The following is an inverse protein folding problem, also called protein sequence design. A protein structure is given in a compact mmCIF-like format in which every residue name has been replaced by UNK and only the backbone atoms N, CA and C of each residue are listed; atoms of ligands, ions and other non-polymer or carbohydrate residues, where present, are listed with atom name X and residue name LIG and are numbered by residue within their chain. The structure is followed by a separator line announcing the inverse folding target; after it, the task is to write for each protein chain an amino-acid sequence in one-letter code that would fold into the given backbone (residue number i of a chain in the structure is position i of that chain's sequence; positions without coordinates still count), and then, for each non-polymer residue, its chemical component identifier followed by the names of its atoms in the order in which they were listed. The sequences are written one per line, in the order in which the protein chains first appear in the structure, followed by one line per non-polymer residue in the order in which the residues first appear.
data_IF_228107211076
#
_entry.id   IF_228107211076
#
_cell.length_a   1.000
_cell.length_b   1.000
_cell.length_c   1.000
_cell.angle_alpha   90.00
_cell.angle_beta   90.00
_cell.angle_gamma   90.00
#
_symmetry.space_group_name_H-M   'P 1'
#
loop_
_entity.id
_entity.type
_entity.pdbx_description
1 polymer ?
#
# COMPACT_ATOMS: atom_id res chain seq x y z
N UNK A 1 -43.70 -13.20 -17.37
CA UNK A 1 -43.39 -13.04 -15.93
C UNK A 1 -41.95 -13.71 -15.85
N UNK A 2 -41.29 -14.12 -16.66
CA UNK A 2 -39.39 -14.24 -17.04
C UNK A 2 -38.59 -13.18 -16.62
N UNK A 3 -39.09 -12.24 -17.48
CA UNK A 3 -38.51 -11.09 -17.87
C UNK A 3 -38.23 -10.03 -16.42
N UNK A 4 -39.67 -9.85 -15.51
CA UNK A 4 -39.05 -8.91 -14.55
C UNK A 4 -37.89 -10.08 -13.28
N UNK A 5 -37.73 -10.89 -13.05
CA UNK A 5 -37.19 -12.27 -12.25
C UNK A 5 -35.77 -11.78 -12.45
N UNK A 6 -35.64 -12.05 -14.05
CA UNK A 6 -34.24 -12.05 -14.36
C UNK A 6 -33.86 -10.16 -14.33
N UNK A 7 -34.61 -9.46 -14.55
CA UNK A 7 -33.59 -8.50 -14.40
C UNK A 7 -33.66 -7.84 -12.55
N UNK A 8 -33.99 -8.44 -11.60
CA UNK A 8 -33.60 -8.53 -10.41
C UNK A 8 -33.20 -9.22 -10.03
N UNK A 9 -32.56 -10.08 -10.59
CA UNK A 9 -31.50 -11.35 -10.06
C UNK A 9 -30.07 -10.19 -10.61
N UNK A 10 -30.28 -9.68 -11.78
CA UNK A 10 -29.04 -8.77 -12.49
C UNK A 10 -28.62 -7.94 -11.29
N UNK A 11 -29.62 -6.94 -10.81
CA UNK A 11 -29.89 -5.45 -10.09
C UNK A 11 -29.08 -6.21 -8.91
N UNK A 12 -29.67 -7.29 -8.36
CA UNK A 12 -29.07 -7.78 -6.90
C UNK A 12 -27.23 -8.12 -7.31
N UNK A 13 -27.19 -9.17 -8.61
CA UNK A 13 -25.87 -9.04 -8.75
C UNK A 13 -24.92 -7.97 -8.70
N UNK A 14 -25.50 -6.60 -9.56
CA UNK A 14 -24.76 -5.72 -9.75
C UNK A 14 -24.51 -5.06 -7.97
N UNK A 15 -25.18 -5.12 -6.94
CA UNK A 15 -24.74 -4.83 -5.99
C UNK A 15 -24.18 -4.89 -4.69
N UNK A 16 -23.77 -6.20 -5.30
CA UNK A 16 -22.57 -6.93 -4.69
C UNK A 16 -21.34 -7.15 -4.67
N UNK A 17 -20.98 -6.48 -6.08
CA UNK A 17 -19.32 -5.79 -6.56
C UNK A 17 -19.47 -4.80 -6.02
N UNK A 18 -19.93 -3.60 -5.31
CA UNK A 18 -19.74 -2.41 -4.86
C UNK A 18 -19.31 -2.32 -3.26
N UNK A 19 -18.93 -3.47 -2.86
CA UNK A 19 -17.46 -3.41 -1.86
C UNK A 19 -16.06 -4.01 -2.06
N UNK A 20 -15.56 -3.29 -3.18
CA UNK A 20 -14.26 -3.19 -2.96
C UNK A 20 -13.99 -2.36 -2.06
N UNK A 21 -13.20 -2.18 -0.67
CA UNK A 21 -12.75 -1.35 -0.13
C UNK A 21 -11.01 -1.03 -0.16
N UNK A 22 -10.72 -0.26 -0.96
CA UNK A 22 -9.29 0.69 -1.31
C UNK A 22 -8.70 0.33 -0.54
N UNK A 23 -7.53 0.25 -0.51
CA UNK A 23 -6.17 0.41 0.76
C UNK A 23 -6.21 2.03 0.80
N UNK A 24 -5.74 2.39 2.07
CA UNK A 24 -5.25 3.66 2.50
C UNK A 24 -4.25 4.35 1.60
N UNK A 25 -4.39 5.70 1.11
CA UNK A 25 -3.26 6.42 0.21
C UNK A 25 -3.54 7.52 0.53
N UNK A 26 -1.97 8.26 0.93
CA UNK A 26 -2.07 9.50 0.97
C UNK A 26 -1.42 9.73 -0.05
N UNK A 27 -1.81 11.23 -0.42
CA UNK A 27 -0.52 11.59 -1.79
C UNK A 27 -0.11 13.19 -0.96
N UNK A 28 1.19 13.83 -1.50
CA UNK A 28 1.44 15.26 -1.73
C UNK A 28 2.35 15.51 -2.61
N UNK A 29 2.03 17.18 -3.08
CA UNK A 29 2.69 17.21 -4.13
C UNK A 29 3.24 18.30 -4.15
N UNK A 30 4.47 18.94 -4.53
CA UNK A 30 5.05 20.16 -4.34
C UNK A 30 4.69 21.34 -5.24
N UNK A 31 3.89 22.54 -5.25
CA UNK A 31 3.21 23.48 -6.36
C UNK A 31 2.09 22.51 -7.24
N UNK A 32 1.56 22.32 -6.61
CA UNK A 32 0.79 20.94 -7.82
C UNK A 32 1.33 20.63 -8.63
N UNK A 33 3.00 19.64 -8.49
CA UNK A 33 3.60 19.40 -8.99
C UNK A 33 2.62 17.98 -10.24
N UNK A 34 2.79 18.24 -11.27
CA UNK A 34 2.45 16.61 -12.24
C UNK A 34 3.70 16.59 -13.31
N UNK A 35 4.01 14.86 -13.30
CA UNK A 35 5.16 14.56 -14.32
C UNK A 35 4.93 14.28 -15.81
N UNK A 36 5.49 15.20 -16.60
CA UNK A 36 5.14 15.53 -18.25
C UNK A 36 5.31 14.41 -18.55
N UNK A 37 4.30 14.09 -19.56
CA UNK A 37 4.17 12.98 -20.25
C UNK A 37 5.69 12.52 -21.38
N UNK A 38 6.40 11.90 -21.05
CA UNK A 38 7.68 11.46 -22.26
C UNK A 38 9.00 11.78 -20.84
N UNK A 39 8.48 11.85 -19.76
CA UNK A 39 9.43 11.99 -18.92
C UNK A 39 10.46 11.18 -18.81
N UNK A 40 11.95 10.94 -18.97
CA UNK A 40 12.45 10.12 -18.44
C UNK A 40 12.60 9.91 -16.86
N UNK A 41 12.67 9.18 -16.30
CA UNK A 41 12.89 8.35 -14.94
C UNK A 41 13.96 7.43 -14.54
N UNK A 42 14.17 7.06 -13.05
CA UNK A 42 15.22 5.72 -12.87
C UNK A 42 14.34 5.52 -12.22
N UNK A 43 14.76 4.46 -11.14
CA UNK A 43 13.56 3.62 -9.98
C UNK A 43 15.24 3.39 -8.94
N UNK A 44 14.95 4.11 -7.83
CA UNK A 44 15.63 3.96 -7.08
C UNK A 44 14.99 3.03 -5.49
N UNK A 45 15.70 2.07 -5.13
CA UNK A 45 15.14 0.93 -3.98
C UNK A 45 15.93 1.71 -3.02
N UNK A 46 15.58 2.35 -2.17
CA UNK A 46 15.80 2.44 -0.69
C UNK A 46 16.56 1.65 0.38
N UNK A 47 17.20 0.74 0.14
CA UNK A 47 17.68 -0.78 1.02
C UNK A 47 17.85 -0.41 2.56
N UNK A 48 18.77 0.51 2.21
CA UNK A 48 19.03 0.93 4.27
C UNK A 48 17.59 0.70 5.18
N UNK A 49 16.34 1.09 4.73
CA UNK A 49 15.12 1.37 5.09
C UNK A 49 13.96 -0.09 5.25
N UNK A 50 14.91 -1.51 4.67
CA UNK A 50 14.06 -2.74 4.41
C UNK A 50 13.96 -3.13 5.63
N UNK A 51 12.47 -3.26 6.68
CA UNK A 51 12.14 -4.22 7.34
C UNK A 51 12.35 -5.67 7.18
N UNK A 52 13.28 -6.05 8.16
CA UNK A 52 14.11 -7.24 8.45
C UNK A 52 13.06 -8.94 8.30
N UNK A 53 11.68 -8.26 8.36
CA UNK A 53 10.59 -9.21 8.67
C UNK A 53 10.11 -9.19 7.11
N UNK A 54 10.41 -8.45 5.83
CA UNK A 54 10.10 -8.17 4.83
C UNK A 54 10.88 -9.15 3.53
N UNK A 55 10.18 -9.74 2.57
CA UNK A 55 10.95 -10.44 1.93
C UNK A 55 11.47 -9.37 0.41
N UNK A 56 13.04 -9.40 -0.05
CA UNK A 56 13.62 -8.45 -0.58
C UNK A 56 12.77 -9.11 -2.02
N UNK A 57 12.24 -10.17 -2.54
CA UNK A 57 11.56 -10.12 -3.82
C UNK A 57 10.62 -9.60 -4.04
N UNK A 58 9.94 -9.44 -2.98
CA UNK A 58 8.42 -8.73 -2.77
C UNK A 58 9.05 -6.66 -2.94
N UNK A 59 10.52 -6.25 -2.74
CA UNK A 59 10.51 -5.28 -2.26
C UNK A 59 11.38 -4.76 -3.74
N UNK A 60 11.61 -6.17 -4.19
CA UNK A 60 11.99 -5.70 -5.87
C UNK A 60 11.06 -5.70 -7.12
N UNK A 61 9.66 -6.60 -6.70
CA UNK A 61 8.54 -6.14 -7.53
C UNK A 61 7.84 -5.46 -7.15
N UNK A 62 7.69 -4.57 -5.99
CA UNK A 62 7.56 -2.93 -5.85
C UNK A 62 7.99 -1.99 -7.06
N UNK A 63 9.47 -2.18 -7.00
CA UNK A 63 10.64 -1.63 -8.02
C UNK A 63 9.92 -1.66 -9.13
N UNK A 64 9.59 -2.96 -9.50
CA UNK A 64 9.51 -3.26 -11.22
C UNK A 64 8.18 -2.73 -11.24
N UNK A 65 7.15 -3.02 -10.70
CA UNK A 65 5.84 -2.44 -10.44
C UNK A 65 5.47 -0.76 -11.23
N UNK A 66 6.61 -0.68 -10.36
CA UNK A 66 6.83 1.12 -9.99
C UNK A 66 7.14 1.37 -11.81
N UNK A 67 8.12 0.80 -12.52
CA UNK A 67 8.75 1.55 -13.77
C UNK A 67 7.61 0.69 -14.60
N UNK A 68 7.06 -0.67 -14.45
CA UNK A 68 6.13 -1.04 -15.42
C UNK A 68 4.99 -0.14 -15.55
N UNK A 69 4.67 0.31 -14.41
CA UNK A 69 3.58 1.39 -14.39
C UNK A 69 3.84 2.76 -15.31
N UNK A 70 4.96 3.09 -14.78
CA UNK A 70 5.41 4.70 -15.31
C UNK A 70 5.59 4.55 -16.84
N UNK A 71 6.27 3.14 -17.04
CA UNK A 71 6.65 2.92 -19.00
C UNK A 71 4.96 2.67 -20.05
N UNK A 72 3.93 1.84 -19.14
CA UNK A 72 2.71 2.02 -19.25
C UNK A 72 1.77 3.25 -19.52
N UNK A 73 2.45 4.33 -18.51
CA UNK A 73 1.74 5.57 -18.91
C UNK A 73 2.27 6.18 -19.75
N UNK A 74 3.36 5.77 -20.29
CA UNK A 74 4.33 6.64 -21.22
C UNK A 74 5.78 7.72 -20.91
N UNK A 75 6.01 7.44 -19.95
CA UNK A 75 7.43 7.82 -19.57
C UNK A 75 8.38 6.82 -20.03
N UNK A 76 9.62 7.50 -19.91
CA UNK A 76 11.00 6.22 -20.37
C UNK A 76 11.77 6.14 -18.84
N UNK A 77 12.59 4.76 -18.62
CA UNK A 77 13.21 4.22 -18.13
C UNK A 77 14.28 4.93 -18.52
N UNK A 78 14.93 5.51 -17.95
CA UNK A 78 17.18 5.48 -17.85
C UNK A 78 17.45 5.96 -16.97
N UNK A 79 18.55 5.30 -16.67
CA UNK A 79 19.62 5.16 -15.79
C UNK A 79 20.49 6.63 -15.64
N UNK A 80 20.29 7.13 -16.25
CA UNK A 80 20.92 8.62 -16.48
C UNK A 80 20.13 9.50 -16.20
N UNK A 81 18.81 8.77 -16.08
CA UNK A 81 17.66 10.35 -15.54
C UNK A 81 17.89 10.97 -14.05
N UNK A 82 17.44 12.31 -14.48
CA UNK A 82 17.58 13.43 -13.25
C UNK A 82 16.36 13.29 -12.42
N UNK A 83 14.96 12.65 -12.67
CA UNK A 83 13.78 12.15 -11.87
C UNK A 83 13.88 11.25 -11.17
N UNK A 84 14.01 10.94 -10.04
CA UNK A 84 14.25 9.86 -9.50
C UNK A 84 12.88 9.16 -8.61
N UNK A 85 12.60 8.05 -9.44
CA UNK A 85 11.54 7.46 -8.13
C UNK A 85 11.75 6.25 -7.22
N UNK A 86 11.90 7.23 -5.90
CA UNK A 86 12.58 5.95 -5.34
C UNK A 86 11.15 5.63 -4.18
N UNK A 87 11.81 3.99 -4.26
CA UNK A 87 10.37 2.90 -3.64
C UNK A 87 11.50 2.70 -2.08
N UNK A 88 10.75 3.16 -1.14
CA UNK A 88 10.92 2.40 0.25
C UNK A 88 9.73 1.99 1.09
N UNK A 89 10.07 0.34 1.71
CA UNK A 89 9.24 0.65 2.87
C UNK A 89 9.69 0.44 4.10
N UNK A 90 8.87 0.66 4.55
CA UNK A 90 9.21 0.84 6.35
C UNK A 90 8.27 0.40 7.47
N UNK A 91 8.73 -0.22 8.40
CA UNK A 91 7.78 -1.06 9.35
C UNK A 91 7.39 -0.07 10.93
N UNK A 92 6.23 -0.37 11.52
CA UNK A 92 6.05 0.41 12.66
C UNK A 92 4.73 -0.52 13.19
N UNK A 93 5.44 -0.74 14.62
CA UNK A 93 4.37 -1.51 15.44
C UNK A 93 3.50 -1.37 15.75
N UNK A 94 2.78 -1.82 15.89
CA UNK A 94 0.85 -1.17 16.62
C UNK A 94 0.74 -1.81 17.75
N UNK A 95 0.51 -1.31 18.48
CA UNK A 95 0.09 -2.18 20.14
C UNK A 95 -1.05 -2.08 19.96
N UNK A 96 -1.22 -3.73 20.16
CA UNK A 96 -3.27 -3.84 20.35
C UNK A 96 -2.98 -3.93 21.77
N UNK A 97 -4.03 -3.09 22.60
CA UNK A 97 -4.18 -3.95 23.63
C UNK A 97 -5.50 -4.48 23.37
N UNK A 98 -5.67 -6.04 23.70
CA UNK A 98 -6.86 -6.88 23.83
C UNK A 98 -7.33 -6.37 24.78
N UNK A 99 -8.11 -6.02 25.22
CA UNK A 99 -9.22 -5.70 26.66
C UNK A 99 -10.02 -6.37 27.15
N UNK A 100 -9.81 -7.71 27.57
CA UNK A 100 -10.40 -8.78 27.78
C UNK A 100 -11.78 -7.85 28.77
N UNK A 101 -12.61 -7.29 28.73
CA UNK A 101 -13.39 -7.14 29.22
C UNK A 101 -14.77 -8.22 29.37
N UNK A 102 -14.22 -9.09 30.26
CA UNK A 102 -15.17 -10.20 30.80
C UNK A 102 -15.98 -9.82 31.35
N UNK A 103 -17.11 -9.74 31.34
CA UNK A 103 -18.49 -9.25 31.44
C UNK A 103 -18.99 -10.68 32.22
N UNK A 104 -18.18 -11.38 33.34
CA UNK A 104 -18.65 -12.37 33.99
C UNK A 104 -18.19 -12.07 35.36
N UNK A 105 -19.14 -12.70 36.59
CA UNK A 105 -19.72 -12.63 37.98
C UNK A 105 -18.43 -12.40 38.79
N UNK A 106 -18.62 -10.99 40.35
CA UNK A 106 -17.36 -10.72 40.34
C UNK A 106 -16.99 -11.77 41.65
N UNK A 107 -17.32 -13.52 41.68
CA UNK A 107 -17.35 -14.41 42.60
C UNK A 107 -15.93 -15.02 42.05
N UNK A 108 -15.26 -14.96 40.51
CA UNK A 108 -14.28 -15.46 39.77
C UNK A 108 -12.95 -14.96 39.45
N UNK A 109 -12.82 -13.78 39.67
CA UNK A 109 -12.01 -13.00 39.31
C UNK A 109 -10.60 -13.22 40.33
N UNK A 110 -10.53 -13.80 40.88
CA UNK A 110 -8.81 -13.87 41.19
C UNK A 110 -7.92 -15.32 41.29
N UNK A 111 -8.76 -16.01 40.21
CA UNK A 111 -7.93 -17.18 39.80
C UNK A 111 -7.42 -17.18 38.03
N UNK A 112 -8.29 -16.67 37.14
CA UNK A 112 -7.40 -16.34 35.98
C UNK A 112 -7.34 -14.82 35.62
N UNK A 113 -6.40 -14.47 36.20
CA UNK A 113 -5.63 -13.47 35.95
C UNK A 113 -4.82 -13.92 35.04
N UNK A 114 -4.77 -13.77 33.62
CA UNK A 114 -4.18 -13.65 32.43
C UNK A 114 -3.89 -12.66 31.89
N UNK A 115 -2.30 -12.26 32.13
CA UNK A 115 -2.04 -10.71 31.79
C UNK A 115 -2.41 -10.35 30.10
N UNK A 116 -2.54 -9.06 30.24
CA UNK A 116 -2.98 -8.54 29.16
C UNK A 116 -1.67 -9.26 27.94
N UNK A 117 -2.95 -9.55 27.07
CA UNK A 117 -1.60 -10.00 25.48
C UNK A 117 -1.69 -8.56 24.64
N UNK A 118 -0.34 -8.38 24.99
CA UNK A 118 -0.05 -7.32 23.64
C UNK A 118 0.56 -7.84 22.98
N UNK A 119 -0.41 -7.54 21.52
CA UNK A 119 -0.27 -8.28 20.58
C UNK A 119 0.58 -7.06 19.82
N UNK A 120 1.55 -7.10 19.19
CA UNK A 120 2.30 -6.04 18.05
C UNK A 120 2.04 -6.68 16.97
N UNK A 121 1.31 -6.21 16.04
CA UNK A 121 1.00 -6.30 14.51
C UNK A 121 1.76 -5.70 13.65
N UNK A 122 2.62 -5.90 13.11
CA UNK A 122 3.65 -4.60 12.52
C UNK A 122 2.61 -4.22 11.10
N UNK A 123 2.65 -2.90 11.19
CA UNK A 123 1.96 -2.21 9.86
C UNK A 123 2.98 -1.87 8.98
N UNK A 124 2.79 -1.92 7.60
CA UNK A 124 4.59 -1.63 6.65
C UNK A 124 3.75 -0.42 6.01
N UNK A 125 4.44 0.46 5.17
CA UNK A 125 4.45 1.19 4.84
C UNK A 125 5.15 1.60 3.47
N UNK A 126 4.33 1.20 2.50
CA UNK A 126 5.34 1.89 0.77
C UNK A 126 5.40 3.38 1.04
N UNK A 127 6.17 3.57 0.30
CA UNK A 127 6.58 5.47 0.14
C UNK A 127 7.55 5.47 -1.45
N UNK A 128 6.20 6.07 -2.12
CA UNK A 128 7.13 6.25 -3.30
C UNK A 128 7.23 7.59 -3.39
N UNK A 129 8.51 7.72 -4.28
CA UNK A 129 8.62 9.56 -3.69
C UNK A 129 9.78 9.90 -5.05
N UNK A 130 8.90 10.66 -5.79
CA UNK A 130 9.93 11.43 -7.39
C UNK A 130 10.55 12.65 -6.84
N UNK A 131 11.92 12.59 -6.91
CA UNK A 131 13.19 13.08 -6.38
C UNK A 131 13.81 14.03 -7.88
N UNK A 132 13.91 15.16 -7.87
CA UNK A 132 14.68 16.01 -8.66
C UNK A 132 16.50 15.61 -8.44
N UNK A 133 16.87 14.91 -8.80
CA UNK A 133 18.67 15.03 -8.41
C UNK A 133 19.60 16.21 -8.60
N UNK A 134 19.10 16.69 -9.33
CA UNK A 134 19.82 17.95 -9.14
C UNK A 134 19.97 18.95 -8.43
N UNK A 135 18.47 19.36 -8.02
CA UNK A 135 18.19 20.26 -7.05
C UNK A 135 17.84 19.39 -5.44
N UNK A 136 18.22 18.25 -5.38
CA UNK A 136 17.95 17.12 -4.38
C UNK A 136 16.38 17.58 -3.64
N UNK A 137 15.25 17.65 -4.42
CA UNK A 137 14.08 18.12 -4.14
C UNK A 137 13.24 17.59 -4.27
N UNK A 138 12.62 16.48 -2.87
CA UNK A 138 10.98 16.06 -3.26
C UNK A 138 10.04 16.83 -4.25
N UNK A 139 9.64 16.29 -5.36
CA UNK A 139 8.32 16.69 -5.93
C UNK A 139 7.07 16.26 -5.64
N UNK A 140 7.27 14.72 -5.51
CA UNK A 140 6.27 14.19 -5.43
C UNK A 140 6.05 12.90 -4.29
N UNK A 141 5.40 12.70 -3.62
CA UNK A 141 4.57 11.22 -2.36
C UNK A 141 3.94 10.92 -2.78
N UNK A 142 3.85 9.67 -2.88
CA UNK A 142 2.28 8.86 -2.32
C UNK A 142 3.06 7.64 -1.11
N UNK A 143 2.01 7.69 -0.41
CA UNK A 143 2.17 6.76 0.84
C UNK A 143 1.17 5.73 1.22
N UNK A 144 1.02 4.57 1.30
CA UNK A 144 0.28 3.59 1.10
C UNK A 144 0.73 2.32 2.77
N UNK A 145 -0.44 1.75 3.31
CA UNK A 145 0.13 0.67 4.21
C UNK A 145 -0.83 -0.59 4.44
N UNK A 146 0.08 -1.46 4.79
CA UNK A 146 -0.99 -2.61 5.14
C UNK A 146 -0.35 -3.56 6.33
N UNK A 147 -1.26 -4.63 6.37
CA UNK A 147 -0.95 -5.69 7.25
C UNK A 147 -0.45 -6.92 6.63
N UNK A 148 0.66 -7.53 7.61
CA UNK A 148 0.67 -8.69 7.25
C UNK A 148 -0.42 -9.97 7.29
N UNK A 149 -0.76 -10.14 5.98
CA UNK A 149 -2.11 -11.11 6.26
C UNK A 149 -3.28 -10.23 5.70
N UNK A 150 -3.34 -8.73 5.51
CA UNK A 150 -4.24 -8.10 4.83
C UNK A 150 -4.36 -8.12 3.81
N UNK A 151 -5.72 -8.31 2.77
CA UNK A 151 -5.93 -8.28 1.14
C UNK A 151 -5.15 -7.66 0.74
N UNK A 152 -4.34 -6.56 1.07
CA UNK A 152 -3.91 -5.61 0.11
C UNK A 152 -2.06 -5.74 0.32
N UNK A 153 -1.82 -7.10 1.48
CA UNK A 153 -0.60 -7.01 1.47
C UNK A 153 0.16 -7.91 0.23
N UNK A 154 1.01 -6.89 -0.49
CA UNK A 154 1.73 -7.72 -1.43
C UNK A 154 2.69 -8.83 -1.08
N UNK A 155 1.81 -10.01 -2.06
CA UNK A 155 2.93 -11.28 -1.93
C UNK A 155 3.33 -11.69 -3.28
N UNK A 156 3.01 -11.14 -4.36
CA UNK A 156 3.17 -11.36 -5.16
C UNK A 156 3.40 -10.29 -6.36
N UNK A 157 3.92 -10.86 -7.96
CA UNK A 157 3.82 -9.42 -9.00
C UNK A 157 2.30 -8.39 -9.14
N UNK A 158 1.29 -9.40 -9.01
CA UNK A 158 0.26 -8.63 -9.72
C UNK A 158 -0.62 -7.89 -8.25
N UNK A 159 -0.09 -8.32 -7.24
CA UNK A 159 -0.73 -7.62 -5.72
C UNK A 159 0.06 -6.43 -5.16
N UNK A 160 1.65 -6.55 -5.94
CA UNK A 160 2.63 -5.07 -6.08
C UNK A 160 2.25 -4.23 -7.00
N UNK A 161 1.77 -4.59 -8.13
CA UNK A 161 1.18 -4.14 -9.51
C UNK A 161 0.19 -3.13 -8.98
N UNK A 162 -1.27 -3.69 -8.08
CA UNK A 162 -2.21 -3.43 -7.38
C UNK A 162 -1.79 -2.40 -6.55
N UNK A 163 -0.92 -2.70 -5.91
CA UNK A 163 -0.56 -1.42 -4.64
C UNK A 163 -0.28 -0.15 -5.26
N UNK A 164 0.48 -0.19 -6.12
CA UNK A 164 1.67 0.51 -7.04
C UNK A 164 0.55 1.68 -7.87
N UNK A 165 -0.19 1.18 -8.62
CA UNK A 165 -1.02 1.29 -9.53
C UNK A 165 -1.94 2.34 -8.60
N UNK A 166 -2.85 1.44 -7.64
CA UNK A 166 -3.33 2.96 -6.46
C UNK A 166 -2.72 4.44 -6.25
N UNK A 167 -1.01 4.14 -5.76
CA UNK A 167 -0.06 5.24 -5.50
C UNK A 167 -0.39 6.05 -6.39
N UNK A 168 -0.04 5.81 -7.89
CA UNK A 168 0.44 6.09 -9.10
C UNK A 168 -0.39 7.11 -9.67
N UNK A 169 -1.77 6.29 -9.56
CA UNK A 169 -2.46 6.87 -11.24
C UNK A 169 -3.16 8.45 -11.05
N UNK A 170 -2.53 8.94 -9.79
CA UNK A 170 -3.20 10.33 -9.42
C UNK A 170 -1.78 11.63 -9.46
N UNK A 171 -0.62 10.66 -10.24
CA UNK A 171 0.40 11.31 -10.52
C UNK A 171 0.03 12.44 -11.56
#
# INVERSE_FOLDING_TARGET
MTLKRNFLIFTVIALLVACTSSPFTELNSRDNFQLEEGTSFKIQLNKDLYPVEMDPILIENLGDAAKEYLEGVGHQYSKDSSVVVEVSVTTKDKIKYDDFRFYGYPMYRSYLYEPDRINSVPEFFLRISLKDQESDKTLWTGLTKWRKGSSYAPTDMPSAEMLVENLLTNL
#
